data_IF_140510313643
#
_entry.id   IF_140510313643
#
_cell.length_a   1.000
_cell.length_b   1.000
_cell.length_c   1.000
_cell.angle_alpha   90.00
_cell.angle_beta   90.00
_cell.angle_gamma   90.00
#
_symmetry.space_group_name_H-M   'P 1'
#
loop_
_entity.id
_entity.type
_entity.pdbx_description
1 polymer ?
#
# COMPACT_ATOMS: atom_id res chain seq x y z
N UNK A 1 28.27 4.74 33.34
CA UNK A 1 26.89 4.65 33.50
C UNK A 1 26.48 4.91 32.16
N UNK A 2 25.98 4.18 31.20
CA UNK A 2 25.36 5.13 29.80
C UNK A 2 23.98 4.63 30.14
N UNK A 3 23.21 6.08 29.82
CA UNK A 3 22.54 6.44 29.59
C UNK A 3 21.62 5.78 28.36
N UNK A 4 20.75 5.28 28.10
CA UNK A 4 20.04 4.37 27.20
C UNK A 4 18.78 5.76 26.89
N UNK A 5 19.12 6.26 25.84
CA UNK A 5 17.75 7.28 25.14
C UNK A 5 16.73 6.70 25.11
N UNK A 6 15.53 6.14 25.40
CA UNK A 6 14.55 5.70 25.57
C UNK A 6 13.84 7.13 24.16
N UNK A 7 14.15 6.39 22.45
CA UNK A 7 13.54 7.38 22.16
C UNK A 7 11.74 7.58 22.28
N UNK A 8 10.75 7.93 22.85
CA UNK A 8 9.37 8.26 22.97
C UNK A 8 8.97 8.58 21.33
N UNK A 9 8.69 7.64 20.91
CA UNK A 9 7.92 7.81 19.34
C UNK A 9 6.34 8.20 19.88
N UNK A 10 6.00 9.12 19.58
CA UNK A 10 4.49 9.54 20.09
C UNK A 10 3.77 9.53 18.26
N UNK A 11 3.03 8.46 18.47
CA UNK A 11 2.23 8.29 17.69
C UNK A 11 1.02 9.30 17.74
N UNK A 12 1.12 10.57 16.37
CA UNK A 12 0.03 11.45 16.63
C UNK A 12 -1.03 11.03 15.73
N UNK A 13 -1.99 11.50 16.19
CA UNK A 13 -3.30 11.39 15.26
C UNK A 13 -3.39 10.68 13.66
N UNK A 14 -4.58 10.05 13.90
CA UNK A 14 -4.58 9.27 12.37
C UNK A 14 -4.68 10.21 11.10
N UNK A 15 -3.91 10.90 10.01
CA UNK A 15 -3.98 11.88 9.12
C UNK A 15 -5.11 11.28 7.92
N UNK A 16 -4.92 9.79 7.78
CA UNK A 16 -6.34 9.24 7.32
C UNK A 16 -6.43 7.97 8.10
N UNK A 17 -7.73 7.43 7.89
CA UNK A 17 -8.58 6.33 7.90
C UNK A 17 -9.42 6.00 7.45
N UNK A 18 -9.68 4.55 7.32
CA UNK A 18 -10.92 4.55 6.63
C UNK A 18 -11.10 2.84 6.17
N UNK A 19 -12.31 2.48 5.50
CA UNK A 19 -12.54 1.04 4.86
C UNK A 19 -12.46 1.33 3.24
N UNK A 20 -11.72 0.07 2.81
CA UNK A 20 -11.93 0.29 1.45
C UNK A 20 -12.80 -1.68 0.87
N UNK A 21 -14.21 -1.41 0.31
CA UNK A 21 -14.39 -1.94 -0.03
C UNK A 21 -14.06 -2.64 -1.74
N UNK A 22 -13.86 -4.23 -1.52
CA UNK A 22 -13.17 -4.70 -2.69
C UNK A 22 -14.32 -5.65 -3.28
N UNK A 23 -14.35 -5.49 -4.28
CA UNK A 23 -15.57 -5.89 -5.43
C UNK A 23 -14.55 -6.75 -6.62
N UNK A 24 -15.16 -8.07 -7.09
CA UNK A 24 -14.44 -8.67 -8.32
C UNK A 24 -15.43 -8.61 -9.27
N UNK A 25 -16.00 -8.27 -10.11
CA UNK A 25 -17.51 -7.92 -11.44
C UNK A 25 -18.00 -6.83 -10.14
N UNK A 26 -19.19 -7.56 -9.64
CA UNK A 26 -20.24 -6.46 -8.67
C UNK A 26 -20.40 -7.71 -7.25
N UNK A 27 -19.69 -8.54 -7.04
CA UNK A 27 -19.39 -9.16 -5.69
C UNK A 27 -18.49 -8.49 -5.11
N UNK A 28 -19.06 -8.24 -3.58
CA UNK A 28 -18.02 -7.88 -2.62
C UNK A 28 -17.31 -9.32 -2.30
N UNK A 29 -16.15 -9.04 -1.99
CA UNK A 29 -15.12 -10.27 -2.18
C UNK A 29 -14.33 -10.14 -0.56
N UNK A 30 -13.96 -8.65 -0.50
CA UNK A 30 -13.57 -8.47 0.99
C UNK A 30 -13.44 -7.02 1.47
N UNK A 31 -13.35 -6.70 2.48
CA UNK A 31 -13.01 -5.14 3.02
C UNK A 31 -11.69 -4.85 3.34
N UNK A 32 -10.91 -3.89 3.16
CA UNK A 32 -9.68 -3.76 3.81
C UNK A 32 -9.64 -2.02 4.76
N UNK A 33 -9.99 -2.45 6.53
CA UNK A 33 -9.18 -1.23 6.77
C UNK A 33 -8.11 -0.43 6.72
N UNK A 34 -7.72 0.90 6.78
CA UNK A 34 -6.45 1.28 7.04
C UNK A 34 -6.45 2.55 7.64
N UNK A 35 -5.24 2.76 8.40
CA UNK A 35 -4.16 3.72 8.94
C UNK A 35 -3.27 4.37 8.63
N UNK A 36 -3.47 5.70 8.64
CA UNK A 36 -2.25 6.12 7.75
C UNK A 36 -1.84 7.16 8.86
N UNK A 37 -0.99 7.08 9.59
CA UNK A 37 -0.42 8.21 10.63
C UNK A 37 0.77 8.77 10.11
N UNK A 38 1.14 9.81 11.03
CA UNK A 38 2.82 10.50 11.13
C UNK A 38 3.29 9.88 12.00
N UNK A 39 4.78 9.55 12.34
CA UNK A 39 5.59 9.52 12.90
C UNK A 39 6.43 10.07 13.21
N UNK A 40 6.65 10.95 14.57
CA UNK A 40 7.47 12.26 14.44
C UNK A 40 8.51 11.68 15.54
N UNK A 41 10.05 12.43 15.39
CA UNK A 41 10.53 12.50 16.56
C UNK A 41 11.19 13.96 16.79
N UNK A 42 10.74 14.67 17.95
CA UNK A 42 10.45 15.93 18.24
C UNK A 42 10.02 16.88 17.29
N UNK A 43 9.62 18.17 16.62
CA UNK A 43 8.79 18.88 15.85
C UNK A 43 8.63 18.18 14.69
N UNK A 44 9.35 17.28 13.83
CA UNK A 44 9.40 17.35 12.66
C UNK A 44 8.76 15.75 11.99
N UNK A 45 8.11 15.66 11.17
CA UNK A 45 7.61 14.64 10.83
C UNK A 45 8.45 13.74 10.15
N UNK A 46 9.19 12.66 10.72
CA UNK A 46 10.13 11.96 10.00
C UNK A 46 9.60 10.73 8.95
N UNK A 47 8.40 10.30 9.24
CA UNK A 47 8.28 9.05 8.85
C UNK A 47 6.77 9.21 8.69
N UNK A 48 5.83 8.46 7.41
CA UNK A 48 4.41 8.43 7.34
C UNK A 48 4.29 6.35 7.90
N UNK A 49 3.28 5.90 8.39
CA UNK A 49 2.81 4.34 8.76
C UNK A 49 1.84 4.28 8.30
N UNK A 50 1.16 3.37 7.57
CA UNK A 50 0.51 3.04 7.04
C UNK A 50 0.55 1.38 7.36
N UNK A 51 -0.69 1.36 8.16
CA UNK A 51 -1.41 -0.02 8.58
C UNK A 51 -2.60 -0.07 8.21
N UNK A 52 -2.76 -1.39 8.08
CA UNK A 52 -4.41 -2.14 7.18
C UNK A 52 -4.06 -3.72 7.15
N UNK A 53 -5.79 -4.14 6.83
CA UNK A 53 -5.63 -5.17 7.25
C UNK A 53 -6.96 -5.47 6.51
N UNK A 54 -6.92 -6.66 5.64
CA UNK A 54 -7.84 -7.28 5.06
C UNK A 54 -8.18 -8.77 5.27
N UNK A 55 -9.48 -8.85 5.18
CA UNK A 55 -9.89 -10.50 5.29
C UNK A 55 -10.58 -10.82 3.84
N UNK A 56 -10.18 -12.06 3.41
CA UNK A 56 -11.10 -12.55 1.91
C UNK A 56 -11.05 -14.20 2.96
N UNK A 57 -12.40 -13.79 2.81
CA UNK A 57 -13.45 -15.58 3.52
C UNK A 57 -14.33 -15.58 2.47
N UNK A 58 -15.01 -14.77 1.56
CA UNK A 58 -15.86 -15.11 0.70
C UNK A 58 -15.65 -16.05 -0.41
N UNK A 59 -16.34 -17.18 -0.76
CA UNK A 59 -16.69 -18.41 -1.32
C UNK A 59 -14.72 -18.97 -1.63
N UNK A 60 -13.73 -18.61 -0.55
CA UNK A 60 -12.27 -18.71 -0.89
C UNK A 60 -11.91 -19.16 0.72
N UNK A 61 -10.79 -20.33 0.39
CA UNK A 61 -10.37 -20.17 2.33
C UNK A 61 -9.80 -19.34 2.49
N UNK A 62 -9.68 -19.04 3.68
CA UNK A 62 -9.49 -17.98 4.44
C UNK A 62 -8.39 -17.02 4.32
N UNK A 63 -7.81 -15.67 3.93
CA UNK A 63 -6.19 -15.42 3.69
C UNK A 63 -6.99 -14.12 4.76
N UNK A 64 -6.02 -13.73 5.69
CA UNK A 64 -6.04 -12.15 6.82
C UNK A 64 -4.63 -11.32 6.07
N UNK A 65 -4.20 -10.89 5.61
CA UNK A 65 -3.15 -9.45 5.00
C UNK A 65 -2.95 -8.34 6.01
N UNK A 66 -2.36 -8.14 6.70
CA UNK A 66 -2.11 -7.45 7.47
C UNK A 66 -0.52 -6.41 7.65
N UNK A 67 -0.51 -5.94 6.49
CA UNK A 67 0.64 -4.94 6.39
C UNK A 67 1.05 -3.73 6.85
N UNK A 68 2.08 -3.29 7.92
CA UNK A 68 2.80 -2.20 8.30
C UNK A 68 3.55 -1.82 7.79
N UNK A 69 3.67 -0.61 6.75
CA UNK A 69 4.51 -0.28 5.86
C UNK A 69 4.81 1.50 6.58
N UNK A 70 6.23 1.35 6.78
CA UNK A 70 6.74 2.75 6.91
C UNK A 70 7.17 3.29 5.57
N UNK A 71 7.14 4.69 5.33
CA UNK A 71 7.77 5.16 4.41
C UNK A 71 8.47 6.71 5.02
N UNK A 72 9.78 6.74 4.54
CA UNK A 72 10.49 7.99 4.74
C UNK A 72 9.59 9.32 4.05
N UNK A 73 10.82 10.59 4.25
CA UNK A 73 10.28 11.65 4.05
C UNK A 73 10.30 11.98 2.21
N UNK A 74 11.45 11.26 1.82
CA UNK A 74 12.00 10.78 -0.10
C UNK A 74 10.24 10.02 -0.54
N UNK A 75 9.48 9.19 0.43
CA UNK A 75 8.43 8.56 -0.31
C UNK A 75 8.94 6.64 -0.16
N UNK A 76 10.59 6.84 0.42
CA UNK A 76 10.90 5.22 0.15
C UNK A 76 10.41 4.63 1.18
N UNK A 77 10.82 3.21 1.27
CA UNK A 77 10.28 2.29 1.83
C UNK A 77 11.36 2.19 3.18
N UNK A 78 11.06 2.37 4.23
CA UNK A 78 11.97 2.31 5.47
C UNK A 78 12.03 0.84 6.12
N UNK A 79 10.89 0.34 6.55
CA UNK A 79 10.24 -0.48 7.44
C UNK A 79 9.25 -1.21 6.96
N UNK A 80 8.84 -2.20 6.89
CA UNK A 80 8.05 -3.59 6.55
C UNK A 80 7.32 -4.50 7.72
N UNK A 81 6.09 -4.45 8.19
CA UNK A 81 6.03 -5.70 9.26
C UNK A 81 4.28 -6.16 8.05
N UNK A 82 4.69 -7.61 7.87
CA UNK A 82 3.53 -8.06 7.32
C UNK A 82 3.38 -9.50 7.58
N UNK A 83 1.86 -9.62 8.35
CA UNK A 83 1.63 -10.85 9.11
C UNK A 83 0.45 -11.25 7.70
N UNK A 84 1.00 -12.54 7.58
CA UNK A 84 -0.15 -13.61 6.63
C UNK A 84 -0.49 -14.38 7.52
N UNK A 85 -1.55 -14.61 7.43
CA UNK A 85 -2.44 -16.10 7.91
C UNK A 85 -3.61 -16.70 6.38
N UNK A 86 -2.76 -17.25 6.25
CA UNK A 86 -3.33 -18.63 5.02
C UNK A 86 -3.29 -20.12 5.34
N UNK A 87 -4.08 -20.69 4.57
CA UNK A 87 -4.36 -22.40 4.95
C UNK A 87 -2.97 -23.34 5.09
N UNK A 88 -2.21 -22.86 4.69
CA UNK A 88 -0.72 -23.38 4.54
C UNK A 88 0.19 -22.74 5.77
N UNK A 89 -0.28 -22.00 6.93
CA UNK A 89 -0.02 -21.66 7.63
C UNK A 89 0.21 -20.24 7.61
N UNK A 90 0.45 -19.57 9.31
CA UNK A 90 0.83 -17.88 9.17
C UNK A 90 2.14 -17.92 8.56
N UNK A 91 2.39 -16.90 8.10
CA UNK A 91 3.95 -16.23 7.83
C UNK A 91 4.20 -14.73 8.37
N UNK A 92 5.35 -14.39 8.60
CA UNK A 92 5.37 -13.22 8.86
C UNK A 92 6.26 -12.67 7.76
N UNK A 93 6.48 -11.44 7.43
CA UNK A 93 7.34 -10.85 6.65
C UNK A 93 7.91 -9.42 7.29
N UNK A 94 9.38 -9.35 7.26
CA UNK A 94 10.01 -8.46 7.58
C UNK A 94 10.54 -7.31 6.32
N UNK A 95 10.64 -6.31 6.70
CA UNK A 95 11.08 -5.33 5.57
C UNK A 95 11.84 -4.67 6.25
N UNK A 96 13.23 -3.99 5.54
CA UNK A 96 13.87 -2.90 6.23
C UNK A 96 15.17 -2.64 4.89
N UNK A 97 14.98 -1.04 5.19
CA UNK A 97 16.02 -0.23 4.66
C UNK A 97 17.34 0.09 4.82
N UNK A 98 18.23 -0.95 4.14
CA UNK A 98 19.55 -0.54 4.10
C UNK A 98 20.07 0.78 3.49
N UNK A 99 21.59 0.40 3.46
CA UNK A 99 22.00 1.95 2.85
C UNK A 99 21.50 2.00 1.55
N UNK A 100 21.71 0.63 0.45
CA UNK A 100 21.67 0.63 -1.05
C UNK A 100 20.88 -0.50 -1.49
N UNK A 101 19.96 -0.82 -0.33
CA UNK A 101 18.54 -2.03 -0.58
C UNK A 101 17.63 -1.61 0.45
N UNK A 102 16.39 -2.57 -0.29
CA UNK A 102 15.60 -3.14 1.30
C UNK A 102 15.54 -4.61 0.87
N UNK A 103 15.68 -4.99 2.02
CA UNK A 103 15.96 -6.52 2.23
C UNK A 103 14.70 -7.00 3.31
N UNK A 104 14.36 -7.78 2.50
CA UNK A 104 12.58 -9.02 2.73
C UNK A 104 13.19 -9.94 3.51
N UNK A 105 12.72 -10.29 4.84
CA UNK A 105 12.90 -12.12 5.30
C UNK A 105 11.25 -12.03 5.31
N UNK A 106 11.09 -13.50 4.58
CA UNK A 106 9.79 -14.25 4.90
C UNK A 106 9.74 -15.32 5.94
N UNK A 107 9.61 -15.51 7.00
CA UNK A 107 9.50 -16.24 8.41
C UNK A 107 8.41 -17.08 8.20
N UNK A 108 8.62 -18.47 8.13
CA UNK A 108 7.41 -19.43 8.05
C UNK A 108 7.67 -20.60 9.11
N UNK A 109 6.60 -21.44 9.49
CA UNK A 109 6.64 -22.12 10.14
C UNK A 109 8.15 -23.41 10.27
N UNK A 110 8.54 -23.29 8.88
CA UNK A 110 9.72 -24.13 8.77
C UNK A 110 10.77 -23.77 7.67
N UNK A 111 10.38 -22.44 7.07
CA UNK A 111 11.45 -21.90 6.29
C UNK A 111 11.82 -20.26 6.51
N UNK A 112 12.97 -19.94 6.39
CA UNK A 112 13.38 -18.83 6.34
C UNK A 112 13.67 -18.09 5.09
N UNK A 113 13.16 -17.10 4.20
CA UNK A 113 13.60 -16.76 3.27
C UNK A 113 14.05 -15.12 2.99
N UNK A 114 15.26 -14.94 2.18
CA UNK A 114 15.71 -13.56 2.32
C UNK A 114 15.19 -13.39 0.89
N UNK A 115 15.39 -12.30 0.18
CA UNK A 115 15.33 -11.19 -0.84
C UNK A 115 15.71 -9.83 -0.20
N UNK A 116 16.49 -9.53 -1.82
CA UNK A 116 17.21 -7.94 -1.51
C UNK A 116 16.59 -7.40 -2.66
N UNK A 117 16.35 -5.94 -2.88
CA UNK A 117 16.20 -5.48 -3.54
C UNK A 117 16.91 -4.04 -3.65
N UNK A 118 17.01 -4.29 -4.63
CA UNK A 118 18.48 -2.53 -4.87
C UNK A 118 17.52 -1.30 -5.18
N UNK A 119 18.08 -0.07 -3.96
CA UNK A 119 17.52 0.82 -4.30
C UNK A 119 18.07 2.22 -4.82
N UNK A 120 17.37 2.08 -6.22
CA UNK A 120 17.97 2.47 -7.65
C UNK A 120 17.49 3.74 -8.28
N UNK A 121 16.54 3.98 -7.28
CA UNK A 121 15.41 5.06 -7.72
C UNK A 121 14.26 5.37 -7.12
N UNK A 122 12.95 5.56 -6.73
CA UNK A 122 11.69 5.60 -6.58
C UNK A 122 11.40 4.46 -6.10
N UNK A 123 11.22 3.65 -5.23
CA UNK A 123 10.43 2.43 -4.73
C UNK A 123 9.48 2.43 -4.28
N UNK A 124 8.21 1.37 -4.39
CA UNK A 124 7.54 0.98 -3.53
C UNK A 124 6.66 0.05 -3.31
N UNK A 125 6.51 -0.50 -2.06
CA UNK A 125 5.65 -2.10 -1.85
C UNK A 125 4.33 -1.68 -1.90
N UNK A 126 4.66 -3.24 -2.52
CA UNK A 126 2.57 -3.15 -3.46
C UNK A 126 2.22 -4.71 -2.85
N UNK A 127 1.05 -5.42 -3.05
CA UNK A 127 0.72 -6.34 -3.12
C UNK A 127 -0.54 -6.16 -3.81
N UNK A 128 -0.96 -7.90 -4.25
CA UNK A 128 -1.88 -7.85 -5.29
C UNK A 128 -3.29 -7.88 -4.67
N UNK A 129 -3.44 -8.39 -3.24
CA UNK A 129 -4.70 -7.82 -2.40
C UNK A 129 -4.68 -7.34 -1.37
N UNK A 130 -4.14 -6.16 -1.68
CA UNK A 130 -3.82 -4.93 -0.34
C UNK A 130 -3.76 -3.69 -1.13
N UNK A 131 -5.04 -3.11 -1.11
CA UNK A 131 -4.96 -1.75 -2.11
C UNK A 131 -5.02 -0.18 -1.40
N UNK A 132 -4.85 -0.49 -0.13
CA UNK A 132 -4.37 0.86 0.54
C UNK A 132 -2.70 1.25 0.44
N UNK A 133 -1.94 0.23 0.20
CA UNK A 133 -0.25 0.78 0.18
C UNK A 133 -0.16 1.56 -1.45
N UNK A 134 -1.65 1.27 -2.58
CA UNK A 134 -1.82 2.18 -3.75
C UNK A 134 -1.34 3.95 -3.12
N UNK A 135 -1.76 3.80 -2.01
CA UNK A 135 -1.73 5.33 -1.70
C UNK A 135 -0.61 6.28 -1.28
N UNK A 136 0.22 5.01 -1.26
CA UNK A 136 2.70 5.56 -1.76
C UNK A 136 2.56 5.80 -2.96
N UNK A 137 1.71 4.91 -3.74
CA UNK A 137 2.04 5.06 -5.74
C UNK A 137 1.59 6.38 -6.24
N UNK A 138 0.65 6.86 -5.50
CA UNK A 138 0.04 8.36 -5.81
C UNK A 138 0.50 10.00 -5.59
N UNK A 139 2.05 9.60 -4.80
CA UNK A 139 2.57 10.37 -3.99
C UNK A 139 3.17 10.87 -4.94
N UNK A 140 3.87 9.68 -5.70
CA UNK A 140 4.87 9.83 -7.01
C UNK A 140 4.38 10.35 -8.21
N UNK A 141 3.00 10.57 -8.63
CA UNK A 141 2.08 11.16 -9.66
C UNK A 141 2.34 12.37 -9.84
N UNK A 142 2.77 12.43 -11.00
CA UNK A 142 2.82 13.83 -11.89
C UNK A 142 2.05 13.79 -13.43
N UNK A 143 2.11 15.20 -14.10
CA UNK A 143 1.44 14.88 -15.42
C UNK A 143 2.65 14.59 -16.04
N UNK A 144 3.69 14.36 -16.09
CA UNK A 144 4.59 13.89 -16.59
C UNK A 144 4.84 12.24 -16.05
N UNK A 145 4.58 11.03 -16.97
CA UNK A 145 4.98 9.83 -16.63
C UNK A 145 6.28 9.45 -15.96
N UNK A 146 5.76 8.97 -14.54
CA UNK A 146 7.31 8.23 -14.25
C UNK A 146 7.67 6.95 -13.68
N UNK A 147 9.28 6.23 -13.83
CA UNK A 147 8.97 5.05 -13.61
C UNK A 147 10.06 4.60 -12.22
N UNK A 148 8.65 4.05 -11.67
CA UNK A 148 9.34 3.59 -9.93
C UNK A 148 9.41 2.03 -10.15
N UNK A 149 9.95 1.31 -8.93
CA UNK A 149 10.38 0.52 -8.85
C UNK A 149 9.35 0.13 -7.75
N UNK A 150 8.26 -1.37 -8.13
CA UNK A 150 7.23 -1.97 -6.80
C UNK A 150 8.04 -3.14 -6.71
N UNK A 151 7.71 -3.79 -5.28
CA UNK A 151 8.40 -4.64 -4.89
C UNK A 151 7.14 -5.43 -4.84
N UNK A 152 6.94 -7.02 -4.21
CA UNK A 152 5.86 -7.73 -4.24
C UNK A 152 6.23 -8.25 -2.86
N UNK A 153 6.36 -7.91 -1.28
CA UNK A 153 7.55 -9.13 -0.75
C UNK A 153 6.50 -10.14 -0.36
N UNK A 154 5.26 -10.52 -0.75
CA UNK A 154 4.99 -12.18 -0.80
C UNK A 154 5.06 -12.66 -2.03
N UNK A 155 5.12 -12.34 -3.26
CA UNK A 155 5.55 -13.18 -3.86
C UNK A 155 6.92 -13.09 -4.66
N UNK A 156 7.77 -12.36 -3.78
CA UNK A 156 9.21 -11.31 -3.66
C UNK A 156 9.27 -10.86 -5.03
N UNK A 157 8.69 -10.58 -6.43
CA UNK A 157 8.30 -10.28 -7.16
C UNK A 157 8.90 -8.56 -7.32
N UNK A 158 9.52 -8.05 -8.25
CA UNK A 158 10.09 -6.35 -8.50
C UNK A 158 9.63 -6.46 -10.31
N UNK A 159 8.76 -5.39 -10.21
CA UNK A 159 8.51 -4.74 -11.70
C UNK A 159 8.82 -3.22 -11.64
N UNK A 160 8.76 -2.75 -12.80
CA UNK A 160 9.04 -1.30 -13.38
C UNK A 160 7.72 -0.90 -13.50
N UNK A 161 6.66 -0.23 -12.70
CA UNK A 161 6.07 0.70 -13.11
C UNK A 161 6.04 2.25 -13.52
N UNK A 162 5.02 2.79 -14.43
CA UNK A 162 4.98 3.66 -14.87
C UNK A 162 3.39 4.57 -14.07
N UNK A 163 3.76 5.29 -13.60
CA UNK A 163 2.77 6.15 -12.49
C UNK A 163 2.30 7.79 -13.79
N UNK A 164 1.39 8.39 -13.96
CA UNK A 164 1.08 9.50 -14.49
C UNK A 164 -0.46 10.25 -13.71
N UNK A 165 -0.15 11.24 -13.61
CA UNK A 165 -1.58 11.95 -13.10
C UNK A 165 -2.11 13.05 -14.56
N UNK A 166 -3.27 12.43 -14.91
CA UNK A 166 -4.16 12.37 -15.79
C UNK A 166 -5.03 13.68 -15.77
N UNK A 167 -4.98 14.46 -14.58
CA UNK A 167 -5.99 15.30 -14.17
C UNK A 167 -7.31 15.21 -13.18
N UNK A 168 -8.35 16.26 -13.73
CA UNK A 168 -9.39 15.29 -13.25
C UNK A 168 -10.40 15.16 -14.42
N UNK A 169 -10.92 13.91 -13.87
CA UNK A 169 -11.97 13.42 -14.97
C UNK A 169 -13.32 13.01 -14.57
N UNK A 170 -13.94 12.59 -14.83
CA UNK A 170 -15.42 12.46 -14.39
C UNK A 170 -15.70 10.56 -14.25
N UNK A 171 -15.68 10.16 -13.45
CA UNK A 171 -15.91 8.49 -12.98
C UNK A 171 -17.29 8.82 -11.99
N UNK A 172 -17.75 7.49 -11.30
CA UNK A 172 -18.22 6.92 -10.23
C UNK A 172 -18.09 6.51 -8.96
N UNK A 173 -18.39 7.23 -8.15
CA UNK A 173 -18.11 6.91 -6.59
C UNK A 173 -18.99 6.25 -5.39
N UNK A 174 -19.39 5.25 -5.33
CA UNK A 174 -20.03 4.63 -4.27
C UNK A 174 -21.90 5.01 -5.25
N UNK A 175 -21.69 4.48 -6.47
CA UNK A 175 -22.74 4.62 -7.79
C UNK A 175 -22.97 5.96 -7.73
N UNK A 176 -22.49 7.16 -6.99
CA UNK A 176 -22.78 8.51 -7.77
C UNK A 176 -21.80 9.32 -8.76
N UNK A 177 -22.23 10.23 -9.82
CA UNK A 177 -21.18 10.72 -10.37
C UNK A 177 -20.26 11.53 -9.47
N UNK A 178 -19.09 11.58 -10.33
CA UNK A 178 -17.71 12.39 -9.33
C UNK A 178 -17.03 12.50 -10.57
N UNK A 179 -16.24 13.72 -10.27
CA UNK A 179 -15.31 14.25 -11.02
C UNK A 179 -13.93 13.81 -9.78
N UNK A 180 -12.82 13.56 -10.02
CA UNK A 180 -11.93 12.73 -9.24
C UNK A 180 -10.38 13.37 -10.11
N UNK A 181 -9.20 13.23 -9.38
CA UNK A 181 -7.70 13.30 -9.85
C UNK A 181 -7.69 11.93 -10.34
N UNK A 182 -7.81 11.62 -11.57
CA UNK A 182 -6.85 10.80 -11.84
C UNK A 182 -5.80 10.08 -12.43
N UNK A 183 -5.22 8.89 -11.60
CA UNK A 183 -3.92 8.97 -11.40
C UNK A 183 -3.90 7.07 -12.40
N UNK A 184 -3.14 6.88 -13.58
CA UNK A 184 -2.95 5.71 -13.84
C UNK A 184 -1.58 5.40 -13.50
N UNK A 185 -1.61 3.59 -13.67
CA UNK A 185 -0.25 3.03 -13.16
C UNK A 185 -0.20 2.11 -14.25
N UNK A 186 0.78 1.93 -14.91
CA UNK A 186 0.90 1.00 -15.97
C UNK A 186 2.12 0.26 -16.25
N UNK A 187 2.33 -0.77 -16.68
CA UNK A 187 3.83 -1.76 -16.78
C UNK A 187 3.70 -2.66 -15.74
N UNK A 188 2.49 -3.12 -15.00
CA UNK A 188 2.68 -4.33 -14.52
C UNK A 188 2.10 -5.21 -14.63
N UNK A 189 2.81 -6.58 -14.02
CA UNK A 189 1.06 -7.67 -13.81
C UNK A 189 -0.36 -7.88 -13.62
N UNK A 190 -0.45 -6.98 -13.21
CA UNK A 190 -1.74 -6.58 -12.93
C UNK A 190 -2.70 -6.08 -13.96
N UNK A 191 -1.82 -5.39 -14.76
CA UNK A 191 -2.60 -4.47 -16.40
C UNK A 191 -2.32 -3.45 -15.51
N UNK A 192 -2.86 -2.38 -16.12
CA UNK A 192 -3.47 -0.71 -15.91
C UNK A 192 -4.37 -0.78 -14.67
N UNK A 193 -3.74 0.00 -13.83
CA UNK A 193 -4.48 0.32 -12.39
C UNK A 193 -5.04 1.86 -12.56
N UNK A 194 -5.71 2.31 -12.27
CA UNK A 194 -6.46 3.85 -12.04
C UNK A 194 -7.00 3.65 -10.93
N UNK A 195 -6.18 4.98 -10.21
CA UNK A 195 -6.34 5.53 -9.25
C UNK A 195 -7.23 6.89 -8.78
N UNK A 196 -7.95 7.32 -8.08
CA UNK A 196 -9.00 8.24 -7.62
C UNK A 196 -8.69 8.74 -6.64
N UNK A 197 -8.58 10.02 -6.68
CA UNK A 197 -8.17 10.51 -5.63
C UNK A 197 -9.03 11.76 -5.34
N UNK A 198 -9.56 12.02 -4.32
CA UNK A 198 -10.31 13.14 -3.71
C UNK A 198 -9.59 14.66 -3.85
N UNK A 199 -9.97 15.83 -3.81
CA UNK A 199 -9.41 16.88 -3.89
C UNK A 199 -8.39 17.84 -2.41
N UNK A 200 -8.53 16.54 -1.22
CA UNK A 200 -7.44 16.48 -0.51
C UNK A 200 -6.25 15.56 -0.42
N UNK A 201 -6.63 14.87 -1.82
CA UNK A 201 -5.36 13.86 -2.13
C UNK A 201 -5.68 12.50 -1.88
N UNK A 202 -6.68 12.60 -0.92
CA UNK A 202 -7.20 11.26 -0.35
C UNK A 202 -7.55 9.59 -1.97
N UNK A 203 -7.14 8.86 -1.82
CA UNK A 203 -7.28 7.60 -2.40
C UNK A 203 -8.94 6.81 -1.93
N UNK A 204 -9.90 7.10 -2.79
CA UNK A 204 -11.16 6.90 -2.67
C UNK A 204 -11.13 5.66 -3.54
N UNK A 205 -10.92 6.14 -5.09
CA UNK A 205 -11.10 4.60 -5.94
C UNK A 205 -9.48 4.06 -6.30
N UNK A 206 -10.00 3.13 -6.72
CA UNK A 206 -8.77 1.76 -7.57
C UNK A 206 -9.96 1.02 -8.44
N UNK A 207 -9.81 1.35 -9.70
CA UNK A 207 -10.18 0.03 -10.71
C UNK A 207 -8.75 -0.62 -11.59
N UNK A 208 -8.45 -2.13 -11.59
CA UNK A 208 -8.17 -2.61 -12.19
C UNK A 208 -8.53 -3.68 -13.36
N UNK A 209 -9.22 -3.10 -14.97
CA UNK A 209 -9.74 -3.54 -15.60
C UNK A 209 -9.63 -5.16 -16.14
N UNK A 210 -8.63 -5.18 -16.15
CA UNK A 210 -7.76 -6.54 -16.73
C UNK A 210 -8.02 -7.82 -15.47
N UNK A 211 -8.71 -7.34 -14.33
CA UNK A 211 -9.11 -7.93 -13.05
C UNK A 211 -10.53 -8.07 -13.10
N UNK A 212 -11.44 -7.63 -13.58
CA UNK A 212 -12.46 -6.97 -13.46
C UNK A 212 -13.01 -6.48 -11.47
N UNK A 213 -11.97 -5.60 -11.35
CA UNK A 213 -11.58 -5.45 -9.94
C UNK A 213 -11.63 -4.11 -9.40
N UNK A 214 -13.00 -3.44 -8.76
CA UNK A 214 -12.86 -2.28 -8.65
C UNK A 214 -12.55 -2.20 -6.82
N UNK A 215 -12.51 -1.29 -6.38
CA UNK A 215 -12.39 -0.80 -5.24
C UNK A 215 -12.56 0.73 -4.51
N UNK A 216 -13.84 0.44 -3.45
CA UNK A 216 -14.46 2.12 -3.16
C UNK A 216 -14.24 2.35 -1.89
N UNK A 217 -13.49 3.61 -1.22
CA UNK A 217 -13.96 3.87 -0.46
C UNK A 217 -15.06 4.35 0.32
N UNK A 218 -15.85 3.52 1.72
CA UNK A 218 -16.63 3.93 2.34
C UNK A 218 -17.17 5.31 2.78
N UNK A 219 -18.01 5.97 2.69
CA UNK A 219 -18.04 7.38 2.78
C UNK A 219 -17.46 7.30 4.74
N UNK A 220 -17.29 7.73 5.30
CA UNK A 220 -17.26 8.70 6.43
C UNK A 220 -18.90 8.79 7.03
N UNK A 221 -19.04 7.81 8.01
CA UNK A 221 -20.38 7.63 9.06
C UNK A 221 -20.50 9.09 9.53
#
# INVERSE_FOLDING_TARGET
>A
MSAWLVALVALQGAVDQGILVIREDTAEVAREAFRLATVQVGEHVEHWKLATSVRYDRGRPVVVLGPALEVGPDSQPVSLEYDVIQPQGPERILGQQGRARFVVRTLGRRTERAREFALSGPMVVLDDSVFALYRFVAWYARPAPRTLAAIYPRSGRREALTVQDLGLAATTLNRNPATLRHVTVTGGAAGDVHLWLAPDGRLVKIEIPARHLSVERLPAA
#
